data_IF_962169384381
#
_entry.id   IF_962169384381
#
_cell.length_a   1.000
_cell.length_b   1.000
_cell.length_c   1.000
_cell.angle_alpha   90.00
_cell.angle_beta   90.00
_cell.angle_gamma   90.00
#
_symmetry.space_group_name_H-M   'P 1'
#
loop_
_entity.id
_entity.type
_entity.pdbx_description
1 polymer ?
#
# COMPACT_ATOMS: atom_id res chain seq x y z
N UNK A 1 -5.63 -5.09 17.61
CA UNK A 1 -5.88 -4.36 16.54
C UNK A 1 -7.30 -3.41 16.62
N UNK A 2 -6.98 -2.09 16.42
CA UNK A 2 -7.86 -1.28 15.97
C UNK A 2 -8.40 -1.54 14.45
N UNK A 3 -9.83 -2.10 14.07
CA UNK A 3 -10.73 -2.08 13.65
C UNK A 3 -9.93 -2.13 12.38
N UNK A 4 -9.39 -2.74 11.21
CA UNK A 4 -8.84 -2.64 10.02
C UNK A 4 -10.19 -1.63 9.24
N UNK A 5 -11.02 -2.56 9.14
CA UNK A 5 -12.59 -1.56 8.62
C UNK A 5 -12.66 0.10 9.21
N UNK A 6 -12.22 0.05 10.59
CA UNK A 6 -12.71 1.56 10.84
C UNK A 6 -11.46 2.63 10.26
N UNK A 7 -10.51 1.69 9.87
CA UNK A 7 -9.16 2.46 9.53
C UNK A 7 -9.20 2.77 8.09
N UNK A 8 -10.23 1.97 7.26
CA UNK A 8 -10.38 2.00 5.76
C UNK A 8 -12.22 3.03 5.44
N UNK A 9 -12.25 3.07 6.33
CA UNK A 9 -14.15 3.51 5.78
C UNK A 9 -13.75 5.04 5.82
N UNK A 10 -13.08 5.69 6.45
CA UNK A 10 -12.84 7.27 6.36
C UNK A 10 -11.94 7.34 4.73
N UNK A 11 -11.26 6.33 4.61
CA UNK A 11 -10.80 6.99 3.39
C UNK A 11 -11.34 6.93 1.85
N UNK A 12 -12.46 6.16 1.96
CA UNK A 12 -13.63 6.07 0.91
C UNK A 12 -14.53 7.30 0.85
N UNK A 13 -14.36 8.13 1.84
CA UNK A 13 -14.93 9.47 2.05
C UNK A 13 -14.08 10.20 1.47
N UNK A 14 -12.60 10.57 1.90
CA UNK A 14 -11.64 11.10 1.00
C UNK A 14 -11.28 10.77 -0.51
N UNK A 15 -12.00 9.36 -0.74
CA UNK A 15 -11.94 8.94 -2.14
C UNK A 15 -13.74 9.57 -2.91
N UNK A 16 -14.54 9.41 -2.29
CA UNK A 16 -15.60 10.20 -2.60
C UNK A 16 -15.72 11.73 -3.21
N UNK A 17 -15.32 12.00 -2.04
CA UNK A 17 -15.24 13.85 -2.13
C UNK A 17 -13.75 13.91 -3.61
N UNK A 18 -13.05 13.51 -3.81
CA UNK A 18 -12.09 13.57 -4.72
C UNK A 18 -13.09 13.14 -6.02
N UNK A 19 -13.71 12.45 -6.06
CA UNK A 19 -14.59 11.65 -7.33
C UNK A 19 -15.23 12.51 -7.53
N UNK A 20 -16.37 13.18 -6.25
CA UNK A 20 -17.21 14.42 -6.90
C UNK A 20 -16.27 15.92 -7.35
N UNK A 21 -14.95 16.19 -6.68
CA UNK A 21 -14.79 17.23 -6.92
C UNK A 21 -13.90 17.51 -8.67
N UNK A 22 -13.67 16.37 -8.79
CA UNK A 22 -13.12 16.16 -10.45
C UNK A 22 -14.51 16.14 -11.19
N UNK A 23 -15.62 15.66 -10.75
CA UNK A 23 -17.34 15.90 -11.30
C UNK A 23 -17.14 17.11 -11.74
N UNK A 24 -17.26 17.72 -10.77
CA UNK A 24 -17.93 19.23 -10.72
C UNK A 24 -17.50 19.97 -11.69
N UNK A 25 -15.29 19.92 -11.98
CA UNK A 25 -14.26 20.66 -12.16
C UNK A 25 -14.83 20.34 -14.01
N UNK A 26 -15.03 19.20 -14.40
CA UNK A 26 -15.32 18.83 -15.65
C UNK A 26 -16.73 19.31 -16.26
N UNK A 27 -17.82 19.27 -15.50
CA UNK A 27 -19.25 19.74 -15.42
C UNK A 27 -18.97 21.43 -15.34
N UNK A 28 -17.82 22.16 -14.32
CA UNK A 28 -17.81 23.68 -14.94
C UNK A 28 -17.02 23.61 -16.16
N UNK A 29 -16.14 23.25 -16.58
CA UNK A 29 -15.51 23.56 -17.73
C UNK A 29 -16.73 23.18 -19.11
N UNK A 30 -17.31 22.50 -19.09
CA UNK A 30 -18.31 21.70 -20.06
C UNK A 30 -19.21 23.31 -19.95
N UNK A 31 -19.93 23.37 -18.53
CA UNK A 31 -21.02 24.65 -19.09
C UNK A 31 -20.18 25.90 -19.43
N UNK A 32 -19.08 26.49 -19.14
CA UNK A 32 -17.74 27.34 -19.69
C UNK A 32 -17.66 27.41 -21.20
N UNK A 33 -18.05 26.03 -21.81
CA UNK A 33 -17.62 25.87 -23.39
C UNK A 33 -18.69 25.89 -24.22
N UNK A 34 -19.81 25.10 -23.58
CA UNK A 34 -21.24 25.63 -24.29
C UNK A 34 -22.16 26.24 -23.93
N UNK A 35 -21.88 27.39 -22.70
CA UNK A 35 -22.33 28.81 -22.35
C UNK A 35 -21.25 29.85 -23.90
N UNK A 36 -20.48 30.02 -23.60
CA UNK A 36 -19.51 30.92 -24.76
C UNK A 36 -20.08 30.59 -26.09
N UNK A 37 -20.29 29.18 -26.58
CA UNK A 37 -20.59 29.25 -27.92
C UNK A 37 -22.28 29.25 -28.15
N UNK A 38 -23.06 29.48 -27.13
CA UNK A 38 -24.47 29.87 -27.16
C UNK A 38 -24.85 28.23 -27.36
N UNK A 39 -24.52 27.22 -26.99
CA UNK A 39 -25.23 25.66 -27.05
C UNK A 39 -25.26 25.22 -25.73
N UNK A 40 -25.78 26.43 -24.49
CA UNK A 40 -26.16 25.70 -23.41
C UNK A 40 -27.39 24.97 -23.58
N UNK A 41 -27.48 23.51 -22.98
CA UNK A 41 -28.55 22.82 -22.97
C UNK A 41 -28.59 22.14 -24.12
N UNK A 42 -28.09 22.43 -25.10
CA UNK A 42 -27.98 21.52 -26.33
C UNK A 42 -27.59 20.04 -26.48
N UNK A 43 -28.48 18.75 -26.75
CA UNK A 43 -28.08 17.37 -26.81
C UNK A 43 -26.50 17.20 -26.35
N UNK A 44 -25.78 18.05 -27.37
CA UNK A 44 -24.16 17.72 -27.09
C UNK A 44 -23.78 18.46 -25.58
N UNK A 45 -24.56 19.25 -24.92
CA UNK A 45 -24.03 19.58 -23.91
C UNK A 45 -24.29 18.92 -22.62
N UNK A 46 -25.60 18.24 -23.21
CA UNK A 46 -26.63 16.76 -21.91
C UNK A 46 -25.38 15.87 -22.33
N UNK A 47 -25.20 15.69 -23.17
CA UNK A 47 -24.14 14.22 -23.19
C UNK A 47 -23.36 14.57 -22.85
N UNK A 48 -22.53 15.48 -22.76
CA UNK A 48 -21.28 16.06 -22.19
C UNK A 48 -21.11 15.85 -20.30
N UNK A 49 -22.33 16.12 -19.77
CA UNK A 49 -22.74 16.38 -18.39
C UNK A 49 -22.99 15.11 -17.77
N UNK A 50 -24.11 14.09 -18.30
CA UNK A 50 -24.28 12.72 -18.27
C UNK A 50 -23.23 12.06 -18.51
N UNK A 51 -22.50 12.25 -19.50
CA UNK A 51 -21.35 11.28 -19.70
C UNK A 51 -19.62 11.63 -18.43
N UNK A 52 -19.93 12.69 -18.07
CA UNK A 52 -19.44 12.89 -16.96
C UNK A 52 -19.81 12.52 -15.42
N UNK A 53 -20.93 12.60 -15.50
CA UNK A 53 -21.18 12.05 -14.21
C UNK A 53 -21.57 10.19 -14.51
N UNK A 54 -21.55 9.77 -15.22
CA UNK A 54 -21.32 7.77 -15.52
C UNK A 54 -19.63 8.13 -15.57
N UNK A 55 -18.69 9.08 -15.54
CA UNK A 55 -17.39 8.27 -15.37
C UNK A 55 -17.17 8.97 -13.84
N UNK A 56 -17.92 9.40 -12.79
CA UNK A 56 -18.06 9.33 -11.56
C UNK A 56 -18.32 8.34 -11.00
N UNK A 57 -19.44 7.77 -11.44
CA UNK A 57 -20.15 6.20 -11.21
C UNK A 57 -19.35 5.09 -11.27
N UNK A 58 -18.56 5.34 -12.30
CA UNK A 58 -17.41 4.02 -12.98
C UNK A 58 -16.18 4.36 -11.76
N UNK A 59 -16.12 5.55 -11.38
CA UNK A 59 -15.05 5.56 -10.64
C UNK A 59 -15.05 5.34 -9.05
N UNK A 60 -16.24 5.17 -8.58
CA UNK A 60 -16.69 5.29 -7.12
C UNK A 60 -16.16 3.38 -6.77
N UNK A 61 -16.64 2.69 -7.80
CA UNK A 61 -16.50 1.19 -7.02
C UNK A 61 -14.90 1.06 -7.09
N UNK A 62 -14.10 1.28 -7.98
CA UNK A 62 -12.48 1.43 -8.62
C UNK A 62 -11.71 1.91 -7.34
N UNK A 63 -12.30 3.21 -7.07
CA UNK A 63 -11.59 3.91 -5.57
C UNK A 63 -11.31 3.58 -4.71
N UNK A 64 -12.75 2.64 -4.20
CA UNK A 64 -13.10 1.96 -2.82
C UNK A 64 -12.27 0.50 -2.69
N UNK A 65 -12.54 -0.41 -3.95
CA UNK A 65 -11.63 -1.81 -4.57
C UNK A 65 -10.85 -1.76 -3.99
N UNK A 66 -10.02 -0.57 -4.63
CA UNK A 66 -8.64 -0.34 -4.63
C UNK A 66 -7.81 -0.23 -3.40
N UNK A 67 -8.10 0.92 -2.38
CA UNK A 67 -7.92 1.23 -1.14
C UNK A 67 -8.33 0.12 -0.10
N UNK A 68 -9.72 -0.85 -0.56
CA UNK A 68 -9.66 -2.16 0.56
C UNK A 68 -8.35 -3.54 0.07
N UNK A 69 -8.85 -3.61 -1.78
CA UNK A 69 -7.31 -4.46 -1.38
C UNK A 69 -5.84 -4.03 -1.53
N UNK A 70 -5.29 -2.54 -1.28
CA UNK A 70 -4.19 -2.30 -1.33
C UNK A 70 -4.35 -2.30 0.73
N UNK A 71 -4.70 -1.97 1.60
CA UNK A 71 -5.30 -2.33 3.12
C UNK A 71 -5.36 -3.53 3.16
N UNK A 72 -5.60 -4.50 2.73
CA UNK A 72 -5.86 -6.42 3.00
C UNK A 72 -4.74 -6.61 2.52
N UNK A 73 -4.05 -6.20 1.47
CA UNK A 73 -2.52 -7.05 1.66
C UNK A 73 -1.28 -6.42 2.12
N UNK A 74 -2.03 -4.99 2.39
CA UNK A 74 -0.45 -4.10 3.42
C UNK A 74 -0.52 -5.24 4.88
N UNK A 75 -2.10 -5.69 5.16
CA UNK A 75 -2.01 -6.29 6.94
C UNK A 75 -2.13 -7.77 6.27
N UNK A 76 -2.23 -8.33 5.55
CA UNK A 76 -2.43 -10.07 5.24
C UNK A 76 -3.82 -10.02 5.93
N UNK A 77 -4.91 -9.44 5.21
CA UNK A 77 -6.16 -9.62 6.43
C UNK A 77 -7.07 -10.09 4.84
N UNK A 78 -7.57 -11.12 5.12
CA UNK A 78 -8.95 -11.15 3.78
C UNK A 78 -9.89 -10.39 3.62
N UNK A 79 -10.67 -10.91 2.46
CA UNK A 79 -11.65 -9.77 2.15
C UNK A 79 -12.77 -10.96 2.61
N UNK A 80 -13.33 -10.39 4.05
CA UNK A 80 -14.53 -11.98 4.15
C UNK A 80 -15.93 -11.37 3.52
N UNK A 81 -16.85 -12.20 3.58
CA UNK A 81 -17.95 -11.78 3.30
C UNK A 81 -19.31 -10.49 3.73
N UNK A 82 -18.71 -10.50 5.08
CA UNK A 82 -19.82 -9.47 5.40
C UNK A 82 -19.21 -8.27 5.50
N UNK A 83 -18.01 -7.58 5.25
CA UNK A 83 -17.19 -6.72 5.09
C UNK A 83 -17.32 -6.57 3.74
N UNK A 84 -17.39 -7.23 2.48
CA UNK A 84 -17.61 -7.52 0.97
C UNK A 84 -18.92 -6.73 0.74
N UNK A 85 -20.08 -7.79 1.71
CA UNK A 85 -21.61 -6.82 1.57
C UNK A 85 -21.51 -5.33 1.74
N UNK A 86 -20.70 -4.89 2.99
CA UNK A 86 -20.68 -3.64 4.00
C UNK A 86 -20.37 -2.90 2.68
N UNK A 87 -19.20 -2.87 2.10
CA UNK A 87 -18.62 -2.04 0.88
C UNK A 87 -19.52 -2.26 -0.91
N UNK A 88 -20.17 -3.04 -0.74
CA UNK A 88 -21.23 -3.04 -1.58
C UNK A 88 -22.38 -2.21 -1.57
N UNK A 89 -22.89 -2.24 -0.28
CA UNK A 89 -23.88 -1.03 0.39
C UNK A 89 -23.46 0.20 0.25
N UNK A 90 -22.11 0.49 0.88
CA UNK A 90 -21.21 1.99 0.72
C UNK A 90 -21.76 2.48 -0.73
N UNK A 91 -21.02 1.27 -1.68
CA UNK A 91 -20.38 2.31 -2.96
C UNK A 91 -22.23 1.93 -3.86
N UNK A 92 -23.43 1.19 -3.32
CA UNK A 92 -24.59 1.64 -3.96
C UNK A 92 -25.13 2.80 -3.43
N UNK A 93 -24.74 3.08 -2.04
CA UNK A 93 -25.42 4.78 -1.88
C UNK A 93 -24.86 5.82 -2.52
N UNK A 94 -23.92 5.74 -2.00
CA UNK A 94 -22.79 6.53 -3.46
C UNK A 94 -23.31 6.76 -4.58
N UNK A 95 -23.05 5.47 -5.19
CA UNK A 95 -23.63 5.61 -6.54
C UNK A 95 -25.54 6.45 -6.92
N UNK A 96 -26.35 6.27 -6.32
CA UNK A 96 -27.48 6.41 -6.00
C UNK A 96 -27.75 8.10 -5.25
N UNK A 97 -26.71 8.30 -4.51
CA UNK A 97 -26.70 9.62 -4.52
C UNK A 97 -26.41 10.59 -5.84
N UNK A 98 -25.27 9.97 -6.69
CA UNK A 98 -25.05 10.89 -7.73
C UNK A 98 -26.28 10.51 -8.86
N UNK A 99 -26.93 9.58 -8.97
CA UNK A 99 -28.00 9.55 -9.67
C UNK A 99 -29.01 10.55 -9.04
N UNK A 100 -29.30 10.81 -8.09
CA UNK A 100 -30.61 11.50 -7.42
C UNK A 100 -30.23 12.93 -8.14
N UNK A 101 -28.98 13.50 -7.76
CA UNK A 101 -28.24 14.47 -8.13
C UNK A 101 -28.30 14.84 -9.47
N UNK A 102 -28.18 14.34 -10.31
CA UNK A 102 -28.78 14.14 -12.14
C UNK A 102 -29.58 14.34 -11.80
N UNK A 103 -30.51 13.35 -11.36
CA UNK A 103 -32.41 13.85 -11.51
C UNK A 103 -32.54 15.10 -11.25
N UNK A 104 -32.43 15.48 -9.99
CA UNK A 104 -32.48 16.91 -9.36
C UNK A 104 -32.28 17.63 -9.96
N UNK A 105 -31.37 17.68 -10.85
CA UNK A 105 -30.86 18.57 -11.93
C UNK A 105 -30.52 18.73 -13.46
N UNK A 106 -31.08 17.20 -14.34
CA UNK A 106 -31.21 17.39 -15.33
C UNK A 106 -32.92 16.99 -16.00
N UNK A 107 -33.43 16.40 -15.42
CA UNK A 107 -34.69 15.61 -15.46
C UNK A 107 -35.82 16.67 -15.99
N UNK A 108 -35.81 17.49 -15.03
CA UNK A 108 -36.73 18.68 -15.72
C UNK A 108 -36.18 19.68 -16.92
N UNK A 109 -34.97 19.44 -17.28
CA UNK A 109 -34.42 19.83 -19.05
C UNK A 109 -34.71 19.26 -19.73
N UNK A 110 -34.50 17.57 -19.86
CA UNK A 110 -34.88 16.56 -20.35
C UNK A 110 -36.74 16.56 -20.91
N UNK A 111 -37.33 16.76 -19.44
CA UNK A 111 -39.00 16.75 -19.75
C UNK A 111 -39.08 18.20 -20.76
N UNK A 112 -38.38 19.10 -20.69
CA UNK A 112 -38.79 20.29 -21.44
C UNK A 112 -38.30 20.17 -22.99
N UNK A 113 -37.66 18.78 -23.12
CA UNK A 113 -37.24 18.80 -24.81
C UNK A 113 -38.01 17.26 -25.19
N UNK A 114 -39.02 16.83 -24.28
CA UNK A 114 -40.03 15.87 -24.83
C UNK A 114 -38.87 14.25 -24.57
N UNK A 115 -37.60 14.55 -24.14
CA UNK A 115 -37.06 13.03 -24.18
C UNK A 115 -37.02 12.75 -22.70
N UNK A 116 -38.01 12.85 -21.57
CA UNK A 116 -38.01 12.42 -20.40
C UNK A 116 -37.55 10.70 -20.43
N UNK A 117 -38.28 10.21 -20.85
CA UNK A 117 -38.30 8.37 -21.04
C UNK A 117 -36.55 8.13 -21.26
N UNK A 118 -36.39 8.94 -22.46
CA UNK A 118 -34.89 8.51 -22.93
C UNK A 118 -33.67 8.72 -21.34
N UNK A 119 -33.88 10.02 -20.89
CA UNK A 119 -33.22 10.03 -19.43
C UNK A 119 -33.57 9.58 -18.57
N UNK A 120 -34.59 9.09 -18.01
CA UNK A 120 -35.34 8.22 -16.96
C UNK A 120 -34.39 6.82 -17.15
N UNK A 121 -34.83 5.91 -18.87
CA UNK A 121 -34.32 4.50 -18.50
C UNK A 121 -32.49 4.63 -18.97
N UNK A 122 -32.09 5.34 -19.17
CA UNK A 122 -30.68 5.77 -19.14
C UNK A 122 -30.36 5.58 -17.37
N UNK A 123 -30.76 6.54 -16.79
CA UNK A 123 -30.71 6.82 -15.66
C UNK A 123 -30.93 5.18 -14.63
N UNK A 124 -31.50 4.20 -15.10
CA UNK A 124 -32.04 2.99 -14.65
C UNK A 124 -30.97 2.03 -15.24
N UNK A 125 -30.79 2.11 -16.39
CA UNK A 125 -29.89 1.51 -17.32
C UNK A 125 -28.02 1.44 -16.35
N UNK A 126 -27.67 3.12 -16.34
CA UNK A 126 -26.62 3.11 -15.76
C UNK A 126 -26.73 2.28 -13.93
N UNK A 127 -27.55 2.57 -13.21
CA UNK A 127 -27.60 2.18 -11.70
C UNK A 127 -27.43 0.48 -12.32
N UNK A 128 -28.16 -0.18 -12.64
CA UNK A 128 -28.12 -1.68 -12.84
C UNK A 128 -26.68 -2.20 -13.28
N UNK A 129 -26.34 -1.82 -14.47
CA UNK A 129 -25.06 -1.91 -15.06
C UNK A 129 -24.26 -1.90 -13.91
N UNK A 130 -24.09 -0.47 -13.20
CA UNK A 130 -23.15 -0.16 -12.01
C UNK A 130 -23.11 -1.27 -11.19
N UNK A 131 -24.04 -2.03 -10.10
CA UNK A 131 -24.63 -2.74 -9.24
C UNK A 131 -24.15 -3.69 -10.06
N UNK A 132 -24.32 -4.38 -11.07
CA UNK A 132 -23.60 -5.63 -11.38
C UNK A 132 -22.42 -5.69 -11.21
N UNK A 133 -21.91 -4.40 -12.12
CA UNK A 133 -20.06 -3.96 -12.34
C UNK A 133 -19.13 -4.23 -10.66
N UNK A 134 -20.27 -3.89 -9.78
CA UNK A 134 -19.98 -3.38 -8.43
C UNK A 134 -19.65 -4.93 -7.85
N UNK A 135 -20.54 -5.87 -7.97
CA UNK A 135 -20.71 -7.21 -7.62
C UNK A 135 -19.50 -8.24 -7.99
N UNK A 136 -19.35 -7.68 -9.66
CA UNK A 136 -18.48 -8.36 -10.34
C UNK A 136 -16.95 -8.53 -9.87
N UNK A 137 -16.88 -6.67 -9.92
CA UNK A 137 -15.24 -6.53 -9.16
C UNK A 137 -15.43 -6.82 -7.83
N UNK A 138 -16.42 -6.55 -6.88
CA UNK A 138 -15.91 -7.21 -5.74
C UNK A 138 -15.31 -8.17 -5.24
N UNK A 139 -16.00 -9.42 -6.43
CA UNK A 139 -15.89 -10.89 -5.96
C UNK A 139 -14.33 -11.26 -6.90
N UNK A 140 -14.35 -10.88 -8.13
CA UNK A 140 -12.49 -10.59 -8.31
C UNK A 140 -11.72 -10.26 -7.44
N UNK A 141 -11.75 -9.25 -6.65
CA UNK A 141 -11.29 -8.39 -5.33
C UNK A 141 -10.31 -9.46 -3.88
N UNK A 142 -12.28 -10.15 -3.81
CA UNK A 142 -11.68 -11.20 -2.94
C UNK A 142 -11.13 -12.34 -3.59
N UNK A 143 -11.32 -12.81 -4.63
CA UNK A 143 -10.95 -14.02 -4.95
C UNK A 143 -9.33 -13.68 -5.17
N UNK A 144 -8.93 -12.81 -6.24
CA UNK A 144 -7.26 -12.01 -5.76
C UNK A 144 -6.82 -11.95 -4.46
N UNK A 145 -7.31 -11.52 -3.63
CA UNK A 145 -7.01 -11.61 -2.03
C UNK A 145 -6.63 -12.97 -1.53
N UNK A 146 -7.62 -13.75 -2.03
CA UNK A 146 -7.57 -15.15 -1.11
C UNK A 146 -6.68 -15.66 -1.49
N UNK A 147 -6.38 -15.76 -3.45
CA UNK A 147 -4.62 -16.33 -4.15
C UNK A 147 -3.50 -15.78 -3.54
N UNK A 148 -3.52 -14.50 -3.35
CA UNK A 148 -2.50 -14.03 -2.78
C UNK A 148 -1.76 -13.89 -1.23
N UNK A 149 -3.12 -14.40 -0.34
CA UNK A 149 -3.13 -14.43 0.96
C UNK A 149 -2.69 -16.13 1.28
N UNK A 150 -3.18 -16.74 0.34
CA UNK A 150 -3.09 -18.62 0.51
C UNK A 150 -1.45 -18.99 0.23
N UNK A 151 -0.92 -18.33 -0.16
CA UNK A 151 0.50 -19.02 0.24
C UNK A 151 0.95 -19.48 1.54
N UNK A 152 1.27 -20.79 2.25
CA UNK A 152 1.00 -21.74 2.72
C UNK A 152 2.49 -21.21 3.88
N UNK A 153 3.07 -20.25 3.22
CA UNK A 153 4.46 -19.85 4.26
C UNK A 153 4.63 -18.06 4.67
N UNK A 154 2.67 -17.73 4.80
CA UNK A 154 2.61 -16.26 5.35
C UNK A 154 2.47 -16.24 6.69
N UNK A 155 3.21 -16.15 7.49
CA UNK A 155 3.18 -15.50 8.79
C UNK A 155 2.39 -14.08 8.63
N UNK A 156 1.83 -14.19 9.86
CA UNK A 156 0.56 -13.15 10.23
C UNK A 156 1.62 -11.87 10.78
N UNK A 157 1.33 -10.62 10.82
CA UNK A 157 2.22 -9.22 11.14
C UNK A 157 2.11 -9.58 13.12
N UNK A 158 1.44 -10.31 13.57
CA UNK A 158 1.93 -10.40 14.97
C UNK A 158 3.30 -11.19 15.15
N UNK A 159 2.71 -12.73 14.40
CA UNK A 159 3.92 -13.58 14.44
C UNK A 159 5.33 -12.76 14.19
N UNK A 160 5.02 -11.98 12.95
CA UNK A 160 6.47 -11.81 12.36
C UNK A 160 7.13 -10.23 12.87
N UNK A 161 6.23 -9.57 13.95
CA UNK A 161 7.16 -8.91 15.12
C UNK A 161 7.31 -9.89 16.04
N UNK A 162 7.03 -10.51 16.61
CA UNK A 162 7.82 -11.66 17.69
C UNK A 162 8.78 -12.07 16.61
N UNK A 163 8.96 -12.66 15.54
CA UNK A 163 9.97 -13.33 14.86
C UNK A 163 10.99 -12.20 14.67
N UNK A 164 11.16 -10.78 14.53
CA UNK A 164 12.33 -10.10 14.14
C UNK A 164 12.48 -8.95 15.11
N UNK A 165 11.54 -9.37 16.32
CA UNK A 165 11.61 -8.19 17.45
C UNK A 165 11.06 -6.96 17.08
N UNK A 166 10.27 -6.66 16.16
CA UNK A 166 10.15 -5.91 15.71
C UNK A 166 8.59 -5.15 16.46
N UNK A 167 8.17 -3.41 16.56
CA UNK A 167 6.97 -3.31 17.19
C UNK A 167 6.07 -3.12 15.64
N UNK A 168 4.70 -3.77 15.90
CA UNK A 168 3.51 -3.41 14.51
C UNK A 168 3.83 -2.37 13.56
N UNK A 169 4.05 -0.97 14.29
CA UNK A 169 4.17 0.33 14.00
C UNK A 169 5.14 0.52 12.87
N UNK A 170 6.31 -0.56 13.47
CA UNK A 170 7.53 -0.23 12.33
C UNK A 170 7.38 -0.82 11.56
N UNK A 171 6.74 -2.28 11.86
CA UNK A 171 6.49 -2.48 10.12
C UNK A 171 5.85 -2.52 9.09
N UNK A 172 4.85 -1.48 9.56
CA UNK A 172 3.84 -0.96 8.92
C UNK A 172 4.87 0.75 8.19
N UNK A 173 4.90 1.18 9.12
CA UNK A 173 5.71 2.75 8.43
C UNK A 173 7.06 2.28 7.70
N UNK A 174 7.96 1.14 8.16
CA UNK A 174 9.07 1.14 7.64
C UNK A 174 8.47 0.31 5.50
N UNK A 175 7.39 -0.21 5.78
CA UNK A 175 6.55 -0.91 5.05
C UNK A 175 7.29 -2.34 4.99
N UNK A 176 8.00 -3.02 5.56
CA UNK A 176 9.13 -3.81 6.36
C UNK A 176 8.16 -5.44 6.38
N UNK A 177 6.75 -5.29 6.41
CA UNK A 177 6.25 -7.03 5.79
C UNK A 177 6.03 -7.79 5.05
N UNK A 178 6.08 -6.70 3.26
CA UNK A 178 6.18 -7.93 2.30
C UNK A 178 8.25 -8.22 2.27
N UNK A 179 8.69 -7.34 2.65
CA UNK A 179 9.83 -7.60 2.69
C UNK A 179 10.05 -9.21 3.25
N UNK A 180 9.91 -8.51 4.78
CA UNK A 180 10.38 -9.77 5.29
C UNK A 180 9.21 -10.86 5.64
N UNK A 181 8.18 -11.36 4.94
CA UNK A 181 7.69 -12.03 4.73
C UNK A 181 8.35 -12.82 3.42
N UNK A 182 8.80 -12.43 2.26
CA UNK A 182 9.51 -13.10 1.26
C UNK A 182 11.14 -13.55 1.68
N UNK A 183 11.42 -12.84 2.49
CA UNK A 183 13.20 -13.45 3.45
C UNK A 183 12.59 -14.45 4.07
N UNK A 184 11.50 -14.76 5.04
CA UNK A 184 11.39 -15.97 5.83
C UNK A 184 11.01 -16.97 4.31
N UNK A 185 10.21 -16.74 3.80
CA UNK A 185 9.90 -17.73 2.64
C UNK A 185 10.95 -18.27 1.87
N UNK A 186 12.02 -17.39 2.01
CA UNK A 186 13.11 -18.09 0.59
C UNK A 186 13.77 -19.04 1.51
N UNK A 187 13.92 -18.51 2.87
CA UNK A 187 14.79 -19.10 3.86
C UNK A 187 14.18 -20.59 4.69
N UNK A 188 13.03 -20.57 4.72
CA UNK A 188 12.54 -21.66 5.03
C UNK A 188 11.79 -22.61 3.92
N UNK A 189 11.43 -22.42 2.55
CA UNK A 189 11.76 -23.55 1.41
C UNK A 189 13.38 -23.69 1.29
N UNK A 190 14.12 -23.23 1.80
CA UNK A 190 15.73 -23.74 1.75
C UNK A 190 16.17 -25.42 1.74
N UNK A 191 16.81 -26.15 1.08
CA UNK A 191 17.32 -27.28 1.07
C UNK A 191 17.98 -27.29 2.58
N UNK A 192 17.65 -28.41 3.74
CA UNK A 192 18.99 -28.18 5.15
C UNK A 192 20.24 -28.59 4.83
N UNK A 193 20.92 -28.62 3.84
CA UNK A 193 22.37 -28.68 3.04
C UNK A 193 22.51 -27.68 2.90
N UNK A 194 22.02 -26.38 2.59
CA UNK A 194 22.78 -25.39 2.34
C UNK A 194 22.71 -24.09 3.82
N UNK A 195 22.14 -24.99 4.68
CA UNK A 195 22.39 -23.75 6.10
C UNK A 195 21.34 -22.85 6.18
N UNK A 196 20.19 -22.99 5.42
CA UNK A 196 19.07 -21.95 5.57
C UNK A 196 18.77 -21.07 6.69
N UNK A 197 18.39 -22.56 7.86
CA UNK A 197 18.03 -21.66 9.35
C UNK A 197 19.37 -21.29 9.91
N UNK A 198 20.04 -21.35 9.79
CA UNK A 198 21.38 -21.14 10.38
C UNK A 198 21.70 -19.14 10.26
N UNK A 199 21.31 -18.96 8.32
CA UNK A 199 21.56 -17.98 7.77
C UNK A 199 20.21 -16.92 8.32
N UNK A 200 19.21 -17.71 8.52
CA UNK A 200 18.35 -16.77 8.66
C UNK A 200 17.98 -16.46 10.15
N UNK A 201 18.44 -17.12 11.35
CA UNK A 201 18.83 -16.72 12.20
C UNK A 201 19.99 -15.66 12.27
N UNK A 202 20.41 -15.93 11.60
CA UNK A 202 21.64 -14.44 11.55
C UNK A 202 21.32 -13.25 10.79
N UNK A 203 20.17 -13.33 9.94
CA UNK A 203 19.72 -12.25 9.24
C UNK A 203 18.45 -11.40 10.37
N UNK A 204 17.93 -12.39 11.47
CA UNK A 204 17.02 -12.07 12.17
C UNK A 204 17.71 -11.28 13.39
N UNK A 205 18.72 -11.53 14.09
CA UNK A 205 19.94 -11.08 15.26
C UNK A 205 19.93 -9.91 14.56
N UNK A 206 20.62 -9.77 13.14
CA UNK A 206 21.21 -8.41 12.24
C UNK A 206 20.19 -7.47 12.38
N UNK A 207 18.88 -7.90 12.06
CA UNK A 207 17.93 -6.90 12.00
C UNK A 207 17.33 -6.19 13.57
N UNK A 208 17.37 -7.59 14.32
CA UNK A 208 16.93 -6.69 16.12
C UNK A 208 18.26 -5.96 16.63
N UNK A 209 19.58 -6.14 16.16
CA UNK A 209 20.40 -5.40 16.79
C UNK A 209 20.21 -3.91 15.96
N UNK A 210 20.25 -4.20 14.71
CA UNK A 210 19.57 -2.41 13.89
C UNK A 210 18.64 -1.64 14.12
N UNK A 211 17.33 -2.47 14.88
CA UNK A 211 16.39 -1.96 15.52
C UNK A 211 15.81 -1.08 16.67
N UNK A 212 17.37 -1.27 17.43
CA UNK A 212 17.93 -0.67 18.46
C UNK A 212 18.61 1.16 17.83
N UNK A 213 19.36 0.74 16.71
CA UNK A 213 19.80 2.44 16.57
C UNK A 213 19.13 3.58 16.72
N UNK A 214 19.69 4.35 17.63
CA UNK A 214 19.20 5.76 17.69
C UNK A 214 18.16 5.68 18.95
N UNK A 215 17.95 4.94 19.27
CA UNK A 215 17.21 4.33 20.82
C UNK A 215 18.08 4.53 22.04
N UNK A 216 19.39 3.76 21.53
CA UNK A 216 20.39 3.58 22.81
C UNK A 216 21.24 4.93 22.58
N UNK A 217 21.06 6.46 22.65
CA UNK A 217 21.51 7.60 22.34
C UNK A 217 22.10 8.20 24.11
N UNK A 218 23.42 8.00 24.55
CA UNK A 218 23.93 8.49 25.85
C UNK A 218 23.33 9.94 25.38
N UNK A 219 22.67 10.84 26.42
CA UNK A 219 22.53 12.07 26.97
C UNK A 219 23.16 12.39 28.07
N UNK A 220 23.85 13.40 28.62
CA UNK A 220 23.97 13.78 29.85
C UNK A 220 22.64 14.03 30.86
N UNK A 221 22.16 13.55 31.36
CA UNK A 221 21.20 13.79 32.78
C UNK A 221 20.49 15.29 32.38
N UNK A 222 21.62 16.12 32.96
CA UNK A 222 21.61 17.35 33.16
C UNK A 222 20.90 18.24 32.17
N UNK A 223 21.56 17.65 30.66
CA UNK A 223 20.86 18.38 29.47
C UNK A 223 19.82 18.02 28.79
N UNK A 224 19.17 16.89 29.89
CA UNK A 224 18.19 15.82 28.48
C UNK A 224 17.10 16.47 28.76
N UNK A 225 16.42 17.86 29.61
CA UNK A 225 15.69 18.99 29.48
C UNK A 225 15.76 19.68 28.53
N UNK A 226 16.84 20.20 27.61
CA UNK A 226 17.26 21.02 26.65
C UNK A 226 16.43 20.72 25.39
N UNK A 227 15.93 22.09 24.46
CA UNK A 227 15.67 21.37 23.51
C UNK A 227 16.96 21.26 21.67
N UNK A 228 17.77 21.14 22.52
CA UNK A 228 18.86 20.31 21.48
C UNK A 228 18.66 18.93 21.73
N UNK A 229 18.94 18.69 22.90
CA UNK A 229 18.68 17.42 23.70
C UNK A 229 17.60 16.21 22.86
N UNK A 230 16.58 16.70 23.45
CA UNK A 230 15.26 16.42 22.66
C UNK A 230 15.06 16.35 21.08
N UNK A 231 16.09 17.54 20.61
CA UNK A 231 15.92 17.71 18.86
C UNK A 231 16.99 16.24 18.77
N UNK A 232 17.96 16.15 18.94
CA UNK A 232 19.07 15.32 19.03
C UNK A 232 18.51 13.94 18.94
N UNK A 233 17.45 13.33 20.29
CA UNK A 233 16.99 12.60 20.22
C UNK A 233 16.27 11.89 19.12
N UNK A 234 15.49 13.09 19.00
CA UNK A 234 14.62 12.75 17.72
C UNK A 234 14.73 12.40 16.13
N UNK A 235 16.18 13.35 15.95
CA UNK A 235 17.14 13.04 15.07
C UNK A 235 17.58 12.10 14.84
N UNK A 236 18.26 11.16 16.14
CA UNK A 236 18.97 9.85 16.32
C UNK A 236 17.92 8.57 16.17
N UNK A 237 16.89 8.91 16.75
CA UNK A 237 15.75 7.88 16.25
C UNK A 237 15.49 7.70 15.04
N UNK A 238 15.31 9.29 14.56
CA UNK A 238 14.94 8.94 12.62
C UNK A 238 15.96 8.36 11.51
N UNK A 239 17.02 8.64 12.32
CA UNK A 239 18.45 8.24 11.47
C UNK A 239 18.51 6.67 11.63
N UNK A 240 18.57 5.95 12.88
CA UNK A 240 18.31 4.72 13.11
C UNK A 240 17.04 3.84 12.52
N UNK A 241 15.78 4.77 12.54
CA UNK A 241 14.72 4.01 11.72
C UNK A 241 14.76 3.99 10.34
N UNK A 242 15.71 4.70 9.58
CA UNK A 242 15.89 4.94 7.82
C UNK A 242 16.74 3.84 8.19
N UNK A 243 18.28 3.55 8.69
CA UNK A 243 18.99 2.36 8.69
C UNK A 243 18.28 1.59 9.08
N UNK A 244 17.08 0.88 9.76
CA UNK A 244 16.52 -0.05 9.71
C UNK A 244 16.00 -0.37 8.41
N UNK A 245 15.57 0.57 7.68
CA UNK A 245 14.97 0.41 6.45
C UNK A 245 15.86 -0.12 5.55
N UNK A 246 16.68 0.19 5.44
CA UNK A 246 17.78 0.64 4.28
C UNK A 246 18.20 -0.96 4.84
N UNK A 247 18.52 -1.74 6.18
CA UNK A 247 18.60 -2.88 5.65
C UNK A 247 17.37 -4.11 5.90
N UNK A 248 16.48 -3.85 6.02
CA UNK A 248 15.44 -4.27 5.24
C UNK A 248 15.56 -4.83 4.12
N UNK A 249 15.05 -3.69 3.29
CA UNK A 249 15.24 -3.36 2.06
C UNK A 249 16.63 -4.02 1.14
N UNK A 250 17.51 -4.20 1.24
CA UNK A 250 19.38 -4.64 0.94
C UNK A 250 19.18 -5.95 1.06
N UNK A 251 18.87 -6.30 2.51
CA UNK A 251 18.64 -7.97 2.90
C UNK A 251 17.27 -8.43 2.05
N UNK A 252 16.39 -8.10 1.75
CA UNK A 252 15.41 -8.52 0.90
C UNK A 252 15.50 -8.22 -0.42
N UNK A 253 16.44 -7.85 -1.26
CA UNK A 253 17.03 -7.50 -2.40
C UNK A 253 18.02 -9.03 -2.37
N UNK A 254 19.16 -9.09 -1.83
CA UNK A 254 20.39 -10.19 -1.77
C UNK A 254 19.64 -11.42 -1.13
N UNK A 255 18.32 -11.49 -0.15
CA UNK A 255 17.70 -13.04 -0.16
C UNK A 255 17.08 -13.43 -1.75
N UNK A 256 16.66 -12.53 -2.58
CA UNK A 256 15.96 -12.53 -4.08
C UNK A 256 16.95 -13.44 -4.55
N UNK A 257 18.49 -12.67 -4.43
CA UNK A 257 19.54 -13.64 -5.21
C UNK A 257 19.88 -14.82 -4.47
N UNK A 258 19.76 -15.10 -3.34
CA UNK A 258 20.13 -16.33 -2.91
C UNK A 258 19.48 -17.43 -3.06
N UNK A 259 17.82 -16.65 -3.58
CA UNK A 259 16.42 -17.58 -4.08
C UNK A 259 16.75 -18.35 -5.30
N UNK A 260 18.12 -18.12 -6.31
CA UNK A 260 18.34 -18.16 -7.63
C UNK A 260 19.24 -19.15 -7.14
N UNK A 261 19.58 -19.85 -8.61
CA UNK A 261 21.00 -20.51 -8.95
C UNK A 261 22.26 -19.64 -9.46
N UNK A 262 23.30 -19.75 -8.61
CA UNK A 262 24.58 -19.44 -8.75
C UNK A 262 24.91 -18.46 -10.02
N UNK A 263 24.47 -19.39 -11.24
CA UNK A 263 24.55 -19.21 -13.24
C UNK A 263 23.68 -17.92 -12.97
N UNK A 264 22.56 -17.58 -12.41
CA UNK A 264 21.37 -16.73 -12.53
C UNK A 264 21.58 -15.35 -11.93
N UNK A 265 22.70 -15.77 -11.05
CA UNK A 265 22.83 -14.33 -9.92
C UNK A 265 23.13 -12.99 -10.45
N UNK A 266 23.12 -12.03 -10.08
CA UNK A 266 22.95 -10.71 -11.19
C UNK A 266 24.24 -10.19 -10.04
N UNK A 267 25.65 -10.56 -10.32
CA UNK A 267 26.93 -10.47 -8.99
C UNK A 267 26.98 -8.52 -8.82
N UNK A 268 26.02 -8.07 -9.70
CA UNK A 268 26.01 -6.15 -10.13
C UNK A 268 25.17 -5.95 -8.95
N UNK A 269 24.02 -6.24 -9.09
CA UNK A 269 22.72 -6.08 -7.88
C UNK A 269 23.48 -6.58 -6.04
N UNK A 270 24.29 -7.71 -5.98
CA UNK A 270 25.02 -8.38 -4.93
C UNK A 270 25.65 -7.35 -4.52
N UNK A 271 26.91 -7.03 -5.42
CA UNK A 271 27.97 -6.44 -5.11
C UNK A 271 27.36 -4.52 -4.65
N UNK A 272 26.45 -3.99 -5.33
CA UNK A 272 25.64 -2.76 -4.65
C UNK A 272 25.26 -2.82 -3.52
N UNK A 273 24.40 -3.94 -3.27
CA UNK A 273 23.02 -3.79 -2.00
C UNK A 273 23.86 -3.75 -1.33
N UNK A 274 25.42 -4.85 -1.16
CA UNK A 274 26.32 -4.89 -0.06
C UNK A 274 26.75 -3.82 -0.08
N UNK A 275 27.31 -3.33 -0.82
CA UNK A 275 28.22 -1.64 -0.40
C UNK A 275 27.52 -0.79 -0.20
N UNK A 276 26.09 -0.58 -0.41
CA UNK A 276 25.03 0.43 0.01
C UNK A 276 24.79 0.00 1.27
N UNK A 277 24.64 -1.22 1.60
CA UNK A 277 24.24 -1.54 3.17
C UNK A 277 25.35 -1.34 4.38
N UNK A 278 26.56 -1.40 4.00
CA UNK A 278 27.86 -0.90 4.44
C UNK A 278 27.84 -0.08 4.88
N UNK A 279 27.86 1.16 3.61
CA UNK A 279 27.53 2.45 3.60
C UNK A 279 26.68 3.30 4.68
N UNK A 280 25.16 2.52 4.43
CA UNK A 280 24.47 3.29 5.53
C UNK A 280 24.39 3.13 7.00
N UNK A 281 24.80 1.82 7.50
CA UNK A 281 25.45 1.29 8.75
C UNK A 281 26.55 2.38 9.36
N UNK A 282 27.41 2.40 8.02
CA UNK A 282 28.91 2.48 9.00
C UNK A 282 28.78 4.20 10.04
N UNK A 283 27.46 4.82 9.65
CA UNK A 283 27.72 6.15 10.53
C UNK A 283 26.15 5.61 11.70
N UNK A 284 26.22 4.61 12.57
CA UNK A 284 25.71 4.06 13.37
C UNK A 284 26.58 3.55 13.99
N UNK A 285 26.66 3.63 15.92
CA UNK A 285 27.61 3.05 16.90
C UNK A 285 26.70 1.93 17.13
N UNK A 286 27.92 0.65 17.02
CA UNK A 286 27.39 -1.13 16.65
C UNK A 286 27.05 -1.51 15.72
N UNK A 287 27.53 -0.71 14.52
CA UNK A 287 26.98 -1.08 12.89
C UNK A 287 28.02 -2.56 12.56
N UNK A 288 29.70 -2.30 13.38
CA UNK A 288 30.16 -3.96 13.31
C UNK A 288 29.20 -5.03 13.60
N UNK A 289 29.15 -4.83 15.02
CA UNK A 289 28.10 -5.98 15.53
C UNK A 289 27.37 -6.40 14.47
N UNK A 290 26.03 -5.34 13.87
CA UNK A 290 25.23 -5.90 12.56
C UNK A 290 25.98 -6.35 11.48
N UNK A 291 26.78 -6.02 10.77
CA UNK A 291 27.54 -7.09 10.00
C UNK A 291 28.12 -8.20 10.07
N UNK A 292 29.21 -8.20 11.12
CA UNK A 292 29.49 -9.35 11.76
C UNK A 292 28.40 -10.12 11.83
N UNK A 293 27.34 -10.31 12.86
CA UNK A 293 26.08 -11.09 12.59
C UNK A 293 25.50 -11.62 11.47
N UNK A 294 25.32 -10.93 10.49
CA UNK A 294 25.51 -10.81 8.94
C UNK A 294 26.38 -11.66 8.12
N UNK A 295 27.50 -12.06 8.71
CA UNK A 295 28.03 -12.37 8.01
C UNK A 295 28.21 -14.29 6.99
N UNK A 296 26.91 -14.90 7.65
CA UNK A 296 26.73 -16.42 7.06
C UNK A 296 26.15 -16.02 6.16
N UNK A 297 25.28 -14.74 6.03
CA UNK A 297 24.21 -14.14 4.81
C UNK A 297 25.01 -13.77 3.54
N UNK A 298 26.49 -13.50 4.30
CA UNK A 298 26.91 -12.64 3.13
C UNK A 298 27.95 -13.97 2.27
N UNK A 299 28.19 -14.68 3.04
CA UNK A 299 29.57 -15.69 2.62
C UNK A 299 28.41 -16.91 1.87
N UNK A 300 27.08 -16.65 1.61
CA UNK A 300 26.52 -17.88 1.19
C UNK A 300 25.77 -16.77 -0.76
N UNK A 301 25.89 -15.82 -0.24
CA UNK A 301 26.74 -14.98 -1.98
C UNK A 301 27.24 -15.02 -2.61
N UNK A 302 28.73 -15.75 -2.07
CA UNK A 302 30.07 -15.52 -2.34
C UNK A 302 30.47 -14.20 -2.13
N UNK A 303 30.28 -13.73 -1.32
CA UNK A 303 30.54 -12.18 -0.94
C UNK A 303 31.77 -12.16 -0.25
N UNK A 304 33.14 -12.38 -1.18
CA UNK A 304 34.52 -12.67 -0.66
C UNK A 304 34.44 -10.61 -0.49
N UNK A 305 35.04 -10.53 0.88
CA UNK A 305 35.82 -9.02 1.15
C UNK A 305 37.10 -9.27 0.13
N UNK A 306 37.17 -8.29 -1.07
CA UNK A 306 38.35 -8.23 -1.30
C UNK A 306 38.80 -6.84 -0.45
N UNK A 307 39.65 -7.57 0.83
CA UNK A 307 40.70 -6.81 1.74
C UNK A 307 41.72 -5.80 0.59
N UNK A 308 41.54 -4.96 0.26
CA UNK A 308 42.62 -3.77 -0.31
C UNK A 308 43.72 -3.32 1.08
#
# INVERSE_FOLDING_TARGET
MRNLNSQIDPMFDEAIYHVEADNSRRIKKFTIRFTKANQKYSPEHLEALLGSHEKAIREIPRQFLRIEKSARLKYLVPLDEERRCNILDMMTTDVEMLIEKMNRKYRTIFKNQQRLEEFDDRMKSILIIAKQKMHEESKKVSESLGEKLSSSSKIKPEELVKLFGLDESALIDLKAIKPLQIIHEIFEKMPEERNGKVVFEAVQQGILLCSKFGTEVQIDPKDSHTVEARRFRKRSLVSGTLALKDLIDNIYILAQQVNLPVENRNEDIIYKSYHRLKEALKKHKGSEKVIDTLDPFFKMLIIVEKTN
#
